data_IF_628960922600
#
_entry.id   IF_628960922600
#
_cell.length_a   1.000
_cell.length_b   1.000
_cell.length_c   1.000
_cell.angle_alpha   90.00
_cell.angle_beta   90.00
_cell.angle_gamma   90.00
#
_symmetry.space_group_name_H-M   'P 1'
#
loop_
_entity.id
_entity.type
_entity.pdbx_description
1 polymer ?
#
# COMPACT_ATOMS: atom_id res chain seq x y z
N UNK A 1 3.35 -29.02 5.84
CA UNK A 1 3.12 -28.25 4.82
C UNK A 1 2.35 -26.88 5.54
N UNK A 2 2.80 -25.74 5.41
CA UNK A 2 1.61 -24.83 6.50
C UNK A 2 0.82 -24.85 5.38
N UNK A 3 -0.32 -23.95 5.64
CA UNK A 3 -1.70 -24.06 5.30
C UNK A 3 -1.27 -22.60 4.39
N UNK A 4 -1.77 -22.30 3.33
CA UNK A 4 -1.71 -20.91 2.15
C UNK A 4 -2.59 -19.82 3.22
N UNK A 5 -2.11 -19.13 3.59
CA UNK A 5 -2.72 -17.67 3.92
C UNK A 5 -3.65 -17.29 2.95
N UNK A 6 -4.95 -17.14 3.14
CA UNK A 6 -5.86 -16.10 2.60
C UNK A 6 -7.10 -15.72 3.21
N UNK A 7 -6.60 -13.77 2.39
CA UNK A 7 -7.61 -13.05 3.32
C UNK A 7 -8.55 -12.98 2.41
N UNK A 8 -9.19 -11.78 2.46
CA UNK A 8 -10.47 -10.96 1.33
C UNK A 8 -9.86 -11.18 0.05
N UNK A 9 -11.00 -11.60 -0.92
CA UNK A 9 -10.78 -12.37 -2.33
C UNK A 9 -10.11 -10.80 -3.03
N UNK A 10 -9.29 -11.08 -4.24
CA UNK A 10 -8.98 -10.16 -5.19
C UNK A 10 -10.34 -10.19 -6.21
N UNK A 11 -10.00 -8.77 -6.86
CA UNK A 11 -10.77 -8.66 -8.10
C UNK A 11 -10.16 -9.34 -8.86
N UNK A 12 -11.07 -10.69 -9.49
CA UNK A 12 -10.27 -11.22 -10.38
C UNK A 12 -9.66 -10.56 -11.73
N UNK A 13 -10.33 -9.53 -12.34
CA UNK A 13 -9.66 -9.10 -13.40
C UNK A 13 -8.61 -7.68 -12.63
N UNK A 14 -9.03 -6.93 -11.48
CA UNK A 14 -7.58 -6.45 -11.16
C UNK A 14 -7.54 -6.77 -10.09
N UNK A 15 -5.96 -8.01 -9.92
CA UNK A 15 -5.71 -8.35 -8.57
C UNK A 15 -5.12 -7.50 -7.28
N UNK A 16 -4.73 -5.90 -7.94
CA UNK A 16 -4.40 -4.99 -6.94
C UNK A 16 -5.46 -4.34 -6.19
N UNK A 17 -6.44 -4.86 -5.96
CA UNK A 17 -7.95 -4.76 -5.58
C UNK A 17 -8.61 -5.69 -4.95
N UNK A 18 -9.56 -5.42 -3.92
CA UNK A 18 -10.22 -6.22 -3.51
C UNK A 18 -11.49 -6.48 -4.40
N UNK A 19 -12.10 -7.71 -4.21
CA UNK A 19 -13.52 -8.32 -5.07
C UNK A 19 -14.20 -6.98 -4.97
N UNK A 20 -14.86 -7.17 -3.90
CA UNK A 20 -16.13 -6.02 -3.41
C UNK A 20 -15.66 -4.48 -3.82
N UNK A 21 -14.35 -3.78 -4.14
CA UNK A 21 -14.41 -2.79 -4.24
C UNK A 21 -15.22 -2.46 -5.89
N UNK A 22 -15.84 -1.27 -5.81
CA UNK A 22 -16.47 0.04 -6.75
C UNK A 22 -16.06 0.83 -7.06
N UNK A 23 -16.43 1.81 -8.00
CA UNK A 23 -15.86 2.64 -8.81
C UNK A 23 -16.24 3.86 -7.62
N UNK A 24 -17.45 3.60 -6.62
CA UNK A 24 -17.01 4.63 -5.45
C UNK A 24 -16.95 3.54 -4.11
N UNK A 25 -15.98 4.69 -3.77
CA UNK A 25 -15.90 4.35 -1.56
C UNK A 25 -16.88 4.63 -0.85
N UNK A 26 -17.57 4.23 -0.17
CA UNK A 26 -18.28 4.62 0.63
C UNK A 26 -18.35 4.37 2.03
N UNK A 27 -17.98 5.67 2.65
CA UNK A 27 -17.59 5.83 4.53
C UNK A 27 -18.33 6.55 5.15
N UNK A 28 -18.46 6.06 6.73
CA UNK A 28 -18.99 7.41 7.79
C UNK A 28 -17.99 8.79 7.36
N UNK A 29 -18.56 10.02 7.70
CA UNK A 29 -17.55 10.96 7.62
C UNK A 29 -16.87 10.99 9.05
N UNK A 30 -15.75 11.01 8.98
CA UNK A 30 -15.06 11.10 10.26
C UNK A 30 -15.13 12.49 11.25
N UNK A 31 -14.96 13.23 9.93
CA UNK A 31 -14.94 14.78 10.55
C UNK A 31 -16.89 15.60 11.10
N UNK A 32 -17.72 14.42 11.58
CA UNK A 32 -18.62 14.67 12.03
C UNK A 32 -19.80 15.37 11.22
N UNK A 33 -20.06 15.27 10.01
CA UNK A 33 -20.82 15.68 9.01
C UNK A 33 -21.78 14.35 9.32
N UNK A 34 -22.93 14.69 8.87
CA UNK A 34 -24.23 14.13 8.92
C UNK A 34 -24.32 12.94 7.45
N UNK A 35 -24.61 11.88 7.31
CA UNK A 35 -24.17 10.99 6.29
C UNK A 35 -23.12 10.22 6.34
N UNK A 36 -23.05 9.72 4.78
CA UNK A 36 -22.46 8.97 4.29
C UNK A 36 -20.95 9.22 3.35
N UNK A 37 -20.07 9.50 3.02
CA UNK A 37 -19.10 10.37 2.45
C UNK A 37 -19.22 9.58 0.73
N UNK A 38 -19.41 9.88 -0.10
CA UNK A 38 -18.77 8.80 -1.32
C UNK A 38 -17.41 9.70 -2.11
N UNK A 39 -16.55 8.81 -2.72
CA UNK A 39 -15.92 9.32 -3.25
C UNK A 39 -15.50 8.76 -4.08
N UNK A 40 -15.05 8.80 -5.72
CA UNK A 40 -14.70 8.15 -6.69
C UNK A 40 -13.32 7.43 -6.87
N UNK A 41 -13.10 6.11 -6.60
CA UNK A 41 -12.17 5.00 -6.88
C UNK A 41 -11.76 4.62 -7.98
N UNK A 42 -11.44 5.41 -9.26
CA UNK A 42 -11.42 5.21 -10.53
C UNK A 42 -9.68 3.75 -10.55
N UNK A 43 -10.23 3.20 -11.62
CA UNK A 43 -9.43 2.12 -12.18
C UNK A 43 -8.15 2.67 -12.87
N UNK A 44 -7.34 2.99 -12.30
CA UNK A 44 -5.89 3.63 -12.70
C UNK A 44 -4.70 2.80 -12.45
N UNK A 45 -3.63 2.55 -13.32
CA UNK A 45 -2.57 2.15 -13.16
C UNK A 45 -1.88 2.43 -11.48
N UNK A 46 -1.27 1.60 -10.38
CA UNK A 46 -0.89 1.69 -8.99
C UNK A 46 0.15 0.70 -9.02
N UNK A 47 0.58 1.36 -7.53
CA UNK A 47 1.49 0.46 -7.19
C UNK A 47 0.50 -0.26 -5.31
N UNK A 48 0.58 -1.06 -5.29
CA UNK A 48 0.07 -1.69 -3.63
C UNK A 48 0.76 -2.69 -2.85
N UNK A 49 -0.09 -2.82 -2.27
CA UNK A 49 0.69 -3.93 -1.25
C UNK A 49 -0.77 -4.62 -0.13
N UNK A 50 -0.36 -6.02 0.06
CA UNK A 50 -1.58 -6.55 1.13
C UNK A 50 -0.69 -7.33 2.18
N UNK A 51 -1.26 -7.16 3.10
CA UNK A 51 -0.66 -8.32 4.54
C UNK A 51 -1.87 -8.72 5.02
N UNK A 52 -1.95 -10.08 4.92
CA UNK A 52 -2.90 -10.71 5.73
C UNK A 52 -2.31 -11.68 6.92
N UNK A 53 -3.03 -11.79 7.54
CA UNK A 53 -2.58 -12.39 9.21
C UNK A 53 -3.04 -14.18 8.98
N UNK A 54 -2.61 -15.12 9.10
CA UNK A 54 -2.81 -16.30 9.33
C UNK A 54 -4.19 -16.84 10.36
N UNK A 55 -4.85 -15.64 10.95
CA UNK A 55 -5.60 -15.48 12.21
C UNK A 55 -5.24 -14.84 13.30
N UNK A 56 -6.05 -15.26 13.83
CA UNK A 56 -6.02 -14.37 15.31
C UNK A 56 -6.08 -14.75 16.85
N UNK A 57 -5.61 -14.63 18.12
CA UNK A 57 -5.37 -15.25 18.89
C UNK A 57 -6.97 -15.33 19.64
N UNK A 58 -7.10 -14.25 19.00
CA UNK A 58 -9.33 -14.05 19.52
C UNK A 58 -10.02 -13.76 18.41
N UNK A 59 -9.76 -12.35 17.84
CA UNK A 59 -10.34 -12.14 16.96
C UNK A 59 -9.69 -10.88 16.72
N UNK A 60 -10.00 -10.01 15.23
CA UNK A 60 -9.26 -9.37 14.60
C UNK A 60 -9.83 -7.80 15.56
N UNK A 61 -8.97 -6.79 15.19
CA UNK A 61 -9.23 -5.44 15.76
C UNK A 61 -10.45 -4.72 15.29
N UNK A 62 -11.59 -3.93 16.11
CA UNK A 62 -12.75 -3.64 15.63
C UNK A 62 -12.48 -2.12 14.94
N UNK A 63 -13.34 -1.91 14.19
CA UNK A 63 -13.06 -1.07 13.33
C UNK A 63 -13.04 0.37 14.32
N UNK A 64 -13.67 0.40 15.14
CA UNK A 64 -13.49 1.34 16.65
C UNK A 64 -11.76 1.35 17.11
N UNK A 65 -11.42 0.20 17.31
CA UNK A 65 -9.75 -0.05 17.54
C UNK A 65 -8.90 0.81 16.75
N UNK A 66 -9.46 0.42 15.13
CA UNK A 66 -8.36 1.07 14.16
C UNK A 66 -8.65 2.48 14.08
N UNK A 67 -9.64 3.03 14.56
CA UNK A 67 -10.08 4.42 13.92
C UNK A 67 -9.45 4.90 15.61
N UNK A 68 -9.04 4.50 16.48
CA UNK A 68 -8.27 5.29 17.55
C UNK A 68 -7.11 4.85 17.89
N UNK A 69 -6.39 4.27 17.02
CA UNK A 69 -4.81 3.90 16.76
C UNK A 69 -4.02 5.21 16.80
N UNK A 70 -2.67 5.32 17.80
CA UNK A 70 -2.28 6.66 17.41
C UNK A 70 -1.08 6.71 16.47
N UNK A 71 -0.85 7.64 16.17
CA UNK A 71 -0.30 8.21 15.40
C UNK A 71 0.92 7.96 14.88
N UNK A 72 1.56 6.74 15.38
CA UNK A 72 2.78 6.30 15.55
C UNK A 72 2.39 4.80 14.99
N UNK A 73 1.48 4.40 14.85
CA UNK A 73 0.59 2.97 14.73
C UNK A 73 -0.31 2.91 13.55
N UNK A 74 -0.61 4.65 13.27
CA UNK A 74 -2.01 4.35 12.05
C UNK A 74 -0.89 4.12 10.57
N UNK A 75 -1.87 3.29 10.16
CA UNK A 75 -1.69 2.70 9.02
C UNK A 75 -2.14 4.06 8.09
N UNK A 76 -1.53 4.68 7.44
CA UNK A 76 -1.68 5.37 6.66
C UNK A 76 -1.57 5.34 5.26
N UNK A 77 -2.66 5.98 4.33
CA UNK A 77 -3.05 6.06 3.24
C UNK A 77 -1.66 6.73 2.48
N UNK A 78 -0.96 6.45 1.22
CA UNK A 78 -0.62 7.43 0.94
C UNK A 78 -1.00 9.46 0.22
N UNK A 79 -0.07 10.20 0.62
CA UNK A 79 -0.38 11.26 1.03
C UNK A 79 0.35 12.48 -0.36
N UNK A 80 1.04 11.51 -1.28
CA UNK A 80 2.19 12.26 -2.11
C UNK A 80 1.52 13.33 -3.29
N UNK A 81 1.64 14.31 -3.19
CA UNK A 81 0.72 15.15 -4.40
C UNK A 81 -0.87 15.78 -3.84
N UNK A 82 -1.35 15.31 -2.78
CA UNK A 82 -2.59 15.23 -2.23
C UNK A 82 -2.15 16.75 -1.10
N UNK A 83 -3.18 17.26 -1.11
CA UNK A 83 -3.27 18.55 0.01
C UNK A 83 -4.69 17.91 1.14
N UNK A 84 -5.28 17.34 0.94
CA UNK A 84 -6.70 16.75 1.99
C UNK A 84 -6.84 15.27 1.61
N UNK A 85 -7.42 14.95 2.77
CA UNK A 85 -7.62 12.94 2.92
C UNK A 85 -8.78 13.73 3.99
N UNK A 86 -9.38 11.77 3.88
CA UNK A 86 -10.59 11.56 4.79
C UNK A 86 -10.32 10.29 5.22
N UNK A 87 -11.05 9.60 6.51
CA UNK A 87 -11.31 8.23 6.73
C UNK A 87 -12.49 7.71 7.25
N UNK A 88 -13.17 6.89 7.42
CA UNK A 88 -13.71 6.53 8.21
C UNK A 88 -14.45 4.86 8.05
N UNK A 89 -15.29 4.82 8.95
CA UNK A 89 -15.85 3.31 8.99
C UNK A 89 -16.48 2.89 7.39
N UNK A 90 -16.21 1.96 6.75
CA UNK A 90 -17.11 0.78 5.08
C UNK A 90 -18.26 -0.15 6.08
N UNK A 91 -18.69 -0.53 4.39
CA UNK A 91 -19.39 -2.18 5.43
C UNK A 91 -18.26 -2.68 5.47
N UNK A 92 -17.01 -2.85 5.13
CA UNK A 92 -15.76 -4.32 5.05
C UNK A 92 -15.04 -4.16 6.32
N UNK A 93 -15.29 -2.56 6.98
CA UNK A 93 -14.07 -2.16 7.78
C UNK A 93 -13.59 -0.70 7.68
N UNK A 94 -12.53 -0.22 7.77
CA UNK A 94 -12.16 1.09 7.93
C UNK A 94 -11.23 2.01 6.99
N UNK A 95 -11.47 2.66 6.18
CA UNK A 95 -10.23 3.43 4.72
C UNK A 95 -10.10 4.68 5.46
N UNK A 96 -8.54 5.10 5.04
CA UNK A 96 -7.62 5.95 4.74
C UNK A 96 -7.74 6.64 3.44
N UNK A 97 -7.77 7.24 3.28
CA UNK A 97 -7.02 7.83 1.92
C UNK A 97 -7.22 9.54 1.49
N UNK A 98 -5.75 9.39 0.40
CA UNK A 98 -6.08 11.11 -0.04
C UNK A 98 -6.20 11.73 -0.98
N UNK A 99 -6.90 12.90 -1.06
CA UNK A 99 -7.82 13.21 -2.24
C UNK A 99 -6.89 13.05 -3.77
N UNK A 100 -6.99 12.75 -4.92
CA UNK A 100 -5.91 12.85 -5.63
C UNK A 100 -6.40 13.37 -7.22
N UNK A 101 -7.39 13.39 -6.95
CA UNK A 101 -8.43 14.12 -7.96
C UNK A 101 -7.56 15.65 -8.23
N UNK A 102 -8.29 15.91 -9.60
CA UNK A 102 -7.75 17.27 -10.30
C UNK A 102 -9.35 18.15 -9.36
N UNK A 103 -8.44 19.54 -8.89
CA UNK A 103 -8.98 20.35 -8.31
C UNK A 103 -10.94 21.00 -9.85
N UNK A 104 -11.67 20.92 -8.86
CA UNK A 104 -13.07 21.25 -8.99
C UNK A 104 -13.55 19.61 -10.41
N UNK A 105 -12.79 18.62 -10.04
CA UNK A 105 -14.00 17.46 -10.89
C UNK A 105 -14.53 17.22 -9.61
N UNK A 106 -15.26 15.84 -9.80
CA UNK A 106 -15.85 15.06 -8.55
C UNK A 106 -14.79 14.51 -7.76
N UNK A 107 -14.85 14.39 -6.16
CA UNK A 107 -13.65 13.85 -5.64
C UNK A 107 -13.32 12.55 -5.79
N UNK A 108 -12.23 12.37 -5.94
CA UNK A 108 -11.26 11.08 -6.12
C UNK A 108 -10.64 11.03 -5.84
N UNK A 109 -9.90 9.39 -5.16
CA UNK A 109 -8.81 9.01 -4.70
C UNK A 109 -8.21 7.16 -5.89
N UNK A 110 -6.89 7.98 -5.65
CA UNK A 110 -6.17 6.56 -6.50
C UNK A 110 -4.78 5.86 -4.94
N UNK A 111 -5.18 6.85 -3.68
CA UNK A 111 -4.32 7.06 -2.65
C UNK A 111 -5.05 6.10 -1.29
N UNK A 112 -5.15 5.14 -1.02
CA UNK A 112 -5.83 4.69 0.03
C UNK A 112 -5.55 3.35 0.79
N UNK A 113 -6.08 3.38 2.29
CA UNK A 113 -5.48 2.17 2.72
C UNK A 113 -6.65 1.35 3.51
N UNK A 114 -6.92 0.46 3.14
CA UNK A 114 -8.39 -0.27 3.66
C UNK A 114 -8.21 -1.36 4.62
N UNK A 115 -8.42 -1.35 5.71
CA UNK A 115 -8.27 -2.69 6.61
C UNK A 115 -9.97 -3.61 6.86
N UNK A 116 -10.06 -4.43 6.51
CA UNK A 116 -10.73 -5.43 6.70
C UNK A 116 -11.21 -5.79 7.76
N UNK A 117 -12.34 -5.84 8.57
CA UNK A 117 -12.29 -6.19 10.01
C UNK A 117 -12.67 -7.57 10.22
N UNK A 118 -13.13 -8.50 9.29
CA UNK A 118 -13.59 -10.01 9.17
C UNK A 118 -11.87 -10.56 8.92
N UNK A 119 -11.24 -10.14 8.91
CA UNK A 119 -10.11 -10.66 8.68
C UNK A 119 -9.16 -10.34 8.79
N UNK A 120 -8.72 -9.03 9.01
CA UNK A 120 -7.57 -7.87 9.98
C UNK A 120 -6.66 -7.95 9.48
N UNK A 121 -7.00 -7.96 7.48
CA UNK A 121 -5.97 -7.41 6.37
C UNK A 121 -5.99 -5.95 6.53
N UNK A 122 -4.29 -5.90 6.25
CA UNK A 122 -4.58 -4.22 5.27
C UNK A 122 -4.02 -4.26 3.78
N UNK A 123 -4.90 -3.22 3.25
CA UNK A 123 -4.53 -3.20 1.66
C UNK A 123 -3.94 -1.76 1.58
N UNK A 124 -3.09 -1.42 0.37
CA UNK A 124 -2.31 -0.43 0.02
C UNK A 124 -2.70 -0.27 -1.25
N UNK A 125 -3.44 0.64 -1.91
CA UNK A 125 -3.31 0.86 -3.11
C UNK A 125 -2.63 2.63 -3.57
N UNK A 126 -1.85 2.95 -4.08
CA UNK A 126 -0.84 3.83 -4.42
C UNK A 126 -1.05 4.36 -5.67
N UNK A 127 -1.79 4.77 -6.68
CA UNK A 127 -2.04 5.37 -7.47
C UNK A 127 -1.07 6.82 -8.13
N UNK A 128 -0.98 7.50 -7.06
CA UNK A 128 -0.51 9.16 -7.06
C UNK A 128 1.40 8.94 -7.13
N UNK A 129 1.55 7.45 -7.18
CA UNK A 129 3.07 7.19 -7.70
C UNK A 129 3.42 7.04 -9.36
N UNK A 130 2.36 6.86 -9.76
CA UNK A 130 2.29 7.15 -11.02
C UNK A 130 1.91 8.75 -11.66
N UNK A 131 3.33 9.29 -11.81
CA UNK A 131 2.56 10.65 -12.30
C UNK A 131 2.55 10.61 -13.66
N UNK A 132 1.57 10.95 -14.46
CA UNK A 132 1.24 11.43 -15.43
C UNK A 132 2.00 13.15 -15.91
N UNK A 133 2.65 12.99 -17.31
CA UNK A 133 3.29 13.78 -18.29
C UNK A 133 2.32 14.03 -19.28
N UNK A 134 3.14 15.07 -20.26
CA UNK A 134 2.14 15.45 -21.35
C UNK A 134 1.86 13.73 -22.01
N UNK A 135 3.08 13.28 -22.40
CA UNK A 135 3.14 11.86 -23.55
C UNK A 135 3.88 10.79 -22.57
N UNK A 136 3.47 10.62 -21.60
CA UNK A 136 4.37 9.14 -20.65
C UNK A 136 3.75 9.82 -19.58
N UNK A 137 3.68 8.44 -18.14
CA UNK A 137 3.81 8.26 -16.90
C UNK A 137 5.13 8.01 -16.41
N UNK A 138 5.45 8.36 -15.31
CA UNK A 138 6.75 8.22 -15.14
C UNK A 138 6.41 7.53 -13.23
N UNK A 139 7.21 6.29 -12.76
CA UNK A 139 7.14 5.81 -11.85
C UNK A 139 7.96 6.48 -10.62
N UNK A 140 7.47 7.38 -9.48
CA UNK A 140 8.22 7.70 -8.46
C UNK A 140 8.52 6.88 -7.23
N UNK A 141 9.50 5.73 -7.92
CA UNK A 141 10.07 4.42 -7.31
C UNK A 141 10.13 4.29 -5.65
N UNK A 142 10.96 5.63 -5.45
CA UNK A 142 11.18 5.76 -4.08
C UNK A 142 10.25 6.12 -3.17
N UNK A 143 9.20 6.90 -3.10
CA UNK A 143 8.13 7.55 -2.47
C UNK A 143 6.94 5.39 -2.65
N UNK A 144 7.44 5.02 -3.65
CA UNK A 144 6.58 3.46 -3.47
C UNK A 144 7.46 3.01 -2.61
N UNK A 145 8.26 2.82 -2.65
CA UNK A 145 9.27 1.80 -1.63
C UNK A 145 9.14 2.19 -0.28
N UNK A 146 9.16 3.77 0.01
CA UNK A 146 8.72 4.26 1.30
C UNK A 146 7.41 4.23 1.70
N UNK A 147 6.23 4.82 0.92
CA UNK A 147 5.12 4.01 1.62
C UNK A 147 4.86 2.05 1.53
N UNK A 148 5.58 1.33 0.49
CA UNK A 148 5.41 -0.13 0.95
C UNK A 148 5.93 -0.09 2.48
N UNK A 149 7.12 0.09 3.28
CA UNK A 149 7.86 0.61 4.06
C UNK A 149 6.98 0.69 5.28
N UNK A 150 6.52 1.56 5.10
CA UNK A 150 5.80 2.32 5.94
C UNK A 150 4.49 1.87 6.47
N UNK A 151 3.37 1.01 5.70
CA UNK A 151 2.45 0.01 5.90
C UNK A 151 2.63 -1.55 6.00
N UNK A 152 4.03 -1.88 5.74
CA UNK A 152 4.49 -2.87 6.03
C UNK A 152 4.88 -2.87 7.40
N UNK A 153 5.66 -2.08 8.07
CA UNK A 153 5.92 -1.72 9.41
C UNK A 153 5.10 -1.59 10.45
N UNK A 154 3.95 -0.61 10.06
CA UNK A 154 2.66 -0.43 10.85
C UNK A 154 1.56 -1.32 11.10
N UNK A 155 1.21 -1.96 10.07
CA UNK A 155 0.68 -2.99 9.59
C UNK A 155 0.91 -4.37 11.11
N UNK A 156 2.51 -4.64 10.07
CA UNK A 156 2.95 -5.51 11.53
C UNK A 156 2.66 -5.14 13.26
N UNK A 157 3.04 -4.32 13.54
CA UNK A 157 2.52 -3.58 14.70
C UNK A 157 1.63 -3.68 14.92
N UNK A 158 0.54 -3.55 14.76
CA UNK A 158 -0.93 -3.63 14.80
C UNK A 158 -1.17 -4.63 14.73
N UNK A 159 -0.94 -6.04 13.35
CA UNK A 159 -1.32 -7.08 14.07
C UNK A 159 -0.88 -7.59 15.40
N UNK A 160 0.55 -7.31 15.46
CA UNK A 160 0.96 -8.07 16.77
C UNK A 160 0.92 -7.14 17.98
N UNK A 161 0.19 -6.01 18.57
CA UNK A 161 -0.24 -5.72 19.63
C UNK A 161 -1.71 -5.92 19.42
N UNK A 162 -2.38 -6.13 18.53
CA UNK A 162 -4.21 -6.84 18.84
C UNK A 162 -4.32 -8.42 19.14
N UNK A 163 -2.65 -8.72 18.97
CA UNK A 163 -2.64 -10.69 18.79
C UNK A 163 -3.24 -11.32 17.51
N UNK A 164 -2.30 -10.60 16.61
CA UNK A 164 -2.62 -11.91 15.16
C UNK A 164 -1.71 -12.85 15.62
N UNK A 165 -1.68 -14.20 14.61
CA UNK A 165 -0.66 -14.97 14.59
C UNK A 165 0.56 -15.01 14.27
N UNK A 166 1.64 -14.92 14.46
CA UNK A 166 2.99 -14.58 13.81
C UNK A 166 2.83 -14.94 12.51
N UNK A 167 2.37 -16.10 11.89
CA UNK A 167 2.21 -15.99 10.57
C UNK A 167 1.44 -15.15 9.70
N UNK A 168 2.39 -14.89 8.40
CA UNK A 168 1.49 -13.52 7.72
C UNK A 168 2.22 -13.95 6.54
N UNK A 169 0.91 -13.26 5.47
CA UNK A 169 1.44 -13.17 4.05
C UNK A 169 1.06 -11.54 3.72
N UNK A 170 2.73 -11.82 2.86
CA UNK A 170 2.47 -10.02 2.19
C UNK A 170 2.59 -10.33 0.83
N UNK A 171 2.09 -9.18 0.13
CA UNK A 171 2.03 -9.42 -1.02
C UNK A 171 2.06 -7.85 -1.49
N UNK A 172 3.09 -7.40 -2.33
CA UNK A 172 3.31 -6.34 -3.07
C UNK A 172 3.48 -6.18 -4.64
N UNK A 173 3.59 -4.91 -5.03
CA UNK A 173 3.57 -4.96 -6.78
C UNK A 173 2.98 -4.49 -7.85
N UNK A 174 3.15 -3.67 -8.49
CA UNK A 174 2.70 -2.83 -9.52
C UNK A 174 1.84 -3.66 -10.28
N UNK A 175 0.84 -2.58 -11.23
CA UNK A 175 -0.49 -3.27 -11.86
C UNK A 175 -0.62 -2.30 -13.04
N UNK A 176 -0.86 -2.62 -14.19
CA UNK A 176 -1.60 -2.05 -15.04
C UNK A 176 -0.82 -0.55 -15.40
N UNK A 177 0.68 -1.26 -15.47
CA UNK A 177 2.02 -0.50 -15.62
C UNK A 177 2.33 -0.09 -16.91
N UNK A 178 2.07 -0.80 -18.03
CA UNK A 178 2.35 -0.84 -19.33
C UNK A 178 3.03 0.51 -19.86
N UNK A 179 4.30 0.72 -20.57
CA UNK A 179 4.40 1.93 -21.07
C UNK A 179 5.01 3.17 -19.91
N UNK A 180 4.66 2.39 -18.74
CA UNK A 180 5.21 3.33 -17.39
C UNK A 180 6.84 3.53 -17.51
N UNK A 181 7.78 4.78 -17.37
CA UNK A 181 8.85 5.28 -17.33
C UNK A 181 9.47 5.05 -16.25
N UNK A 182 10.71 4.71 -15.50
CA UNK A 182 11.62 5.23 -14.82
C UNK A 182 11.78 6.14 -14.27
N UNK A 183 11.80 6.87 -13.40
CA UNK A 183 12.21 8.01 -13.17
C UNK A 183 13.33 8.01 -13.16
N UNK A 184 13.77 9.39 -13.76
CA UNK A 184 15.28 9.72 -14.09
C UNK A 184 15.37 10.95 -14.66
N UNK A 185 16.22 11.73 -13.90
CA UNK A 185 16.76 12.87 -14.22
C UNK A 185 16.74 13.67 -15.65
N UNK A 186 17.78 12.67 -16.47
CA UNK A 186 17.84 12.70 -17.92
C UNK A 186 16.20 12.33 -18.75
N UNK A 187 15.98 12.52 -20.08
CA UNK A 187 14.79 11.60 -20.36
C UNK A 187 15.33 10.59 -21.28
N UNK A 188 16.45 10.28 -21.74
CA UNK A 188 17.11 9.65 -22.56
C UNK A 188 17.38 8.41 -21.35
N UNK A 189 17.61 8.49 -20.13
CA UNK A 189 17.22 7.48 -19.23
C UNK A 189 16.21 7.16 -18.47
N UNK A 190 15.48 7.68 -18.91
CA UNK A 190 13.79 6.97 -18.84
C UNK A 190 13.25 5.68 -19.36
N UNK A 191 13.71 4.59 -19.09
CA UNK A 191 13.31 3.06 -19.16
C UNK A 191 12.19 2.72 -19.26
N UNK A 192 11.34 2.04 -20.22
CA UNK A 192 10.28 2.06 -20.41
C UNK A 192 10.01 0.52 -19.49
N UNK A 193 8.72 0.24 -18.72
CA UNK A 193 8.47 -0.84 -18.27
C UNK A 193 8.39 -1.92 -19.78
N UNK A 194 8.62 -3.35 -19.50
CA UNK A 194 8.58 -4.11 -19.88
C UNK A 194 7.44 -5.02 -19.96
N UNK A 195 6.69 -5.00 -19.33
CA UNK A 195 6.06 -6.09 -19.06
C UNK A 195 4.72 -5.08 -18.24
N UNK A 196 3.28 -5.67 -18.11
CA UNK A 196 2.29 -4.71 -17.80
C UNK A 196 1.92 -4.97 -16.21
N UNK A 197 2.03 -5.91 -15.52
CA UNK A 197 2.68 -6.23 -13.79
C UNK A 197 3.55 -6.61 -13.34
N UNK A 198 4.04 -6.78 -11.96
CA UNK A 198 4.76 -7.42 -11.22
C UNK A 198 4.48 -7.58 -9.80
N UNK A 199 4.68 -8.42 -9.53
CA UNK A 199 4.33 -9.12 -7.55
C UNK A 199 5.05 -10.07 -7.32
N UNK A 200 5.02 -9.81 -5.38
CA UNK A 200 5.97 -10.32 -5.05
C UNK A 200 5.50 -11.01 -3.90
N UNK A 201 5.32 -12.39 -3.40
CA UNK A 201 5.02 -12.12 -1.82
C UNK A 201 5.61 -13.56 -1.48
N UNK A 202 5.46 -12.83 -0.10
CA UNK A 202 6.17 -14.16 0.90
C UNK A 202 5.18 -14.57 2.10
N UNK A 203 5.16 -15.45 2.27
CA UNK A 203 4.35 -15.64 3.62
C UNK A 203 5.57 -16.58 5.07
N UNK A 204 5.68 -16.14 5.60
CA UNK A 204 6.71 -16.64 6.60
C UNK A 204 6.14 -16.48 7.69
N UNK A 205 6.38 -17.23 8.93
CA UNK A 205 6.38 -16.53 10.77
C UNK A 205 7.03 -15.47 11.41
N UNK A 206 7.91 -15.31 10.84
CA UNK A 206 8.94 -14.47 11.04
C UNK A 206 8.91 -13.04 10.25
N UNK A 207 8.51 -11.97 10.61
CA UNK A 207 8.65 -10.62 10.05
C UNK A 207 9.38 -9.44 11.04
N UNK A 208 10.53 -9.90 11.36
CA UNK A 208 11.28 -8.96 12.32
C UNK A 208 11.63 -7.97 11.44
N UNK A 209 12.39 -6.92 11.68
CA UNK A 209 13.13 -6.15 10.50
C UNK A 209 13.51 -6.05 9.40
N UNK A 210 14.74 -7.12 10.27
CA UNK A 210 15.40 -7.68 8.86
C UNK A 210 14.85 -8.29 8.41
N UNK A 211 13.91 -9.30 8.07
CA UNK A 211 13.54 -9.76 7.16
C UNK A 211 11.83 -9.07 6.35
N UNK A 212 11.36 -7.92 6.87
CA UNK A 212 11.28 -6.93 6.26
C UNK A 212 11.73 -6.20 5.22
N UNK A 213 13.09 -6.08 5.36
CA UNK A 213 14.20 -5.05 4.50
C UNK A 213 14.27 -6.32 3.36
N UNK A 214 14.31 -7.63 3.72
CA UNK A 214 14.64 -8.62 2.60
C UNK A 214 13.69 -8.33 1.79
N UNK A 215 12.48 -8.73 2.43
CA UNK A 215 11.37 -8.55 1.47
C UNK A 215 10.74 -7.38 0.63
N UNK A 216 11.24 -6.42 1.24
CA UNK A 216 11.19 -5.33 0.39
C UNK A 216 12.52 -4.90 -0.80
N UNK A 217 13.60 -5.37 -0.70
CA UNK A 217 14.45 -5.24 -1.59
C UNK A 217 14.12 -6.31 -2.19
N UNK A 218 13.54 -7.32 -2.71
CA UNK A 218 12.86 -8.42 -3.02
C UNK A 218 12.08 -8.08 -4.12
N UNK A 219 11.20 -7.23 -3.51
CA UNK A 219 9.70 -6.78 -4.26
C UNK A 219 10.38 -5.12 -5.29
N UNK A 220 11.43 -4.73 -4.38
CA UNK A 220 11.88 -3.71 -5.30
C UNK A 220 12.82 -4.31 -6.18
N UNK A 221 13.59 -4.72 -6.39
CA UNK A 221 14.31 -5.46 -6.95
C UNK A 221 13.25 -6.33 -8.32
N UNK A 222 12.50 -6.71 -8.10
CA UNK A 222 11.42 -7.61 -9.00
C UNK A 222 10.89 -5.87 -9.71
N UNK A 223 10.33 -5.08 -9.11
CA UNK A 223 10.11 -3.54 -10.17
C UNK A 223 11.04 -3.21 -10.73
N UNK A 224 12.63 -3.42 -10.16
CA UNK A 224 13.55 -2.73 -11.07
C UNK A 224 14.15 -4.05 -12.79
N UNK A 225 13.48 -5.29 -12.24
CA UNK A 225 13.72 -5.97 -13.59
C UNK A 225 12.41 -6.12 -14.63
N UNK A 226 11.34 -4.68 -14.17
CA UNK A 226 10.08 -4.36 -15.00
C UNK A 226 11.26 -3.65 -16.26
N UNK A 227 11.97 -2.53 -15.51
CA UNK A 227 12.61 -1.81 -16.26
C UNK A 227 13.94 -2.27 -16.64
N UNK A 228 14.13 -3.39 -16.66
CA UNK A 228 15.79 -4.25 -17.03
C UNK A 228 16.73 -3.72 -16.52
N UNK A 229 16.89 -2.76 -15.07
CA UNK A 229 17.37 -2.00 -14.41
C UNK A 229 18.32 -3.09 -13.43
N UNK A 230 19.21 -2.71 -12.83
CA UNK A 230 20.26 -3.78 -11.82
C UNK A 230 19.86 -3.85 -10.80
N UNK A 231 19.88 -4.73 -10.06
CA UNK A 231 19.39 -5.48 -8.97
C UNK A 231 20.08 -4.08 -8.03
N UNK A 232 19.44 -3.84 -6.93
CA UNK A 232 20.22 -3.46 -5.47
C UNK A 232 20.41 -4.32 -4.08
N UNK A 233 21.80 -3.80 -3.60
CA UNK A 233 21.53 -4.51 -2.52
C UNK A 233 21.15 -4.03 -1.47
N UNK A 234 20.64 -4.67 -0.43
CA UNK A 234 19.49 -4.42 1.27
C UNK A 234 20.14 -3.28 1.40
N UNK A 235 21.77 -2.89 1.60
CA UNK A 235 22.25 -1.63 1.70
C UNK A 235 22.21 -0.26 1.17
N UNK A 236 22.24 -0.72 -0.05
CA UNK A 236 21.50 0.55 -1.00
C UNK A 236 19.53 0.45 -0.53
N UNK A 237 18.80 -0.36 -0.93
CA UNK A 237 17.54 -0.27 -0.29
C UNK A 237 17.32 0.41 0.80
N UNK A 238 18.31 0.14 2.31
CA UNK A 238 17.93 0.24 3.41
C UNK A 238 18.62 2.06 3.57
N UNK A 239 19.86 2.36 2.44
CA UNK A 239 19.80 3.98 2.21
C UNK A 239 18.36 4.72 1.56
N UNK A 240 17.71 4.40 0.54
CA UNK A 240 16.89 4.88 0.32
C UNK A 240 15.76 5.03 1.53
N UNK A 241 15.36 3.67 2.51
CA UNK A 241 14.69 3.75 3.25
C UNK A 241 14.69 4.84 4.15
N UNK A 242 16.33 4.97 4.66
CA UNK A 242 16.11 6.03 5.66
C UNK A 242 16.06 7.97 5.48
N UNK A 243 15.43 7.59 4.03
CA UNK A 243 15.14 9.15 3.52
C UNK A 243 13.55 9.09 3.30
N UNK A 244 12.82 8.14 2.73
CA UNK A 244 11.56 7.76 3.04
C UNK A 244 10.88 7.11 3.34
N UNK A 245 11.19 6.55 4.89
CA UNK A 245 11.08 5.84 5.89
C UNK A 245 11.79 6.24 6.94
N UNK A 246 12.34 7.41 7.22
CA UNK A 246 13.22 7.86 8.51
C UNK A 246 12.96 7.15 9.99
N UNK A 247 11.41 6.43 9.87
CA UNK A 247 11.07 6.27 11.48
C UNK A 247 11.32 4.68 11.49
N UNK A 248 11.94 4.38 10.38
CA UNK A 248 11.79 2.50 10.37
C UNK A 248 13.23 2.51 11.34
N UNK A 249 14.32 3.75 11.31
CA UNK A 249 15.66 3.77 11.65
C UNK A 249 15.90 4.46 12.86
N UNK A 250 14.83 5.49 13.29
CA UNK A 250 15.05 5.84 14.52
C UNK A 250 15.32 4.73 15.56
N UNK A 251 16.19 4.64 16.47
CA UNK A 251 15.90 3.71 17.90
C UNK A 251 14.99 3.97 18.20
N UNK A 252 14.61 3.44 18.98
CA UNK A 252 13.74 3.95 20.06
C UNK A 252 14.37 4.23 21.26
N UNK A 253 14.48 5.56 21.31
CA UNK A 253 14.73 6.59 22.44
C UNK A 253 13.56 6.43 23.37
#
# INVERSE_FOLDING_TARGET
>A
MDKVIVGAPANPQNPSIWASAKETLTHNDAFGRPGRTKIQLPDVPRSYMRIIPAGWNTHPPSVADIATLHNGMRVEAPHDGAASGDFGATEEGFVRYWLTGEYGQPSSTSNVTMFFEDTGEFWLLHGSVIAPTKNYALLKDHLMLGQWSQVLRRSMQVMDRYGALGARRVEAGLYSVRDLRWFAEWEMDRIQSRRNDVMTMRQSRDWDGSAQITFLTDAYNRVRGLFALPRLSEAQVSEILANFDAERFRLND
#
